data_IF_390774829497
#
_entry.id   IF_390774829497
#
_cell.length_a   1.000
_cell.length_b   1.000
_cell.length_c   1.000
_cell.angle_alpha   90.00
_cell.angle_beta   90.00
_cell.angle_gamma   90.00
#
_symmetry.space_group_name_H-M   'P 1'
#
loop_
_entity.id
_entity.type
_entity.pdbx_description
1 polymer ?
#
# COMPACT_ATOMS: atom_id res chain seq x y z
N UNK A 1 -37.32 28.14 -31.29
CA UNK A 1 -36.85 28.61 -30.06
C UNK A 1 -37.01 27.07 -28.41
N UNK A 2 -37.93 26.45 -28.54
CA UNK A 2 -37.71 25.18 -27.41
C UNK A 2 -37.16 24.17 -27.60
N UNK A 3 -37.09 23.70 -29.24
CA UNK A 3 -36.30 22.60 -29.78
C UNK A 3 -34.77 22.96 -29.37
N UNK A 4 -34.00 24.36 -29.67
CA UNK A 4 -32.80 24.65 -29.27
C UNK A 4 -32.46 24.55 -27.70
N UNK A 5 -33.94 25.06 -26.66
CA UNK A 5 -33.61 25.05 -25.34
C UNK A 5 -33.24 23.32 -24.81
N UNK A 6 -34.29 22.59 -25.36
CA UNK A 6 -33.71 21.03 -25.07
C UNK A 6 -33.09 20.50 -25.67
N UNK A 7 -32.03 20.55 -26.84
CA UNK A 7 -30.58 20.16 -26.90
C UNK A 7 -29.43 20.80 -26.24
N UNK A 8 -29.54 21.95 -25.70
CA UNK A 8 -28.67 22.36 -24.45
C UNK A 8 -28.85 21.76 -23.82
N UNK A 9 -30.07 21.40 -23.41
CA UNK A 9 -30.39 21.04 -21.71
C UNK A 9 -30.17 19.42 -21.74
N UNK A 10 -30.10 18.55 -22.89
CA UNK A 10 -29.41 17.54 -23.12
C UNK A 10 -28.12 17.61 -23.00
N UNK A 11 -27.51 18.35 -23.76
CA UNK A 11 -25.77 18.51 -23.66
C UNK A 11 -25.00 18.89 -22.58
N UNK A 12 -26.02 19.53 -21.65
CA UNK A 12 -25.45 19.74 -20.31
C UNK A 12 -25.55 18.50 -18.77
N UNK A 13 -26.63 18.04 -19.34
CA UNK A 13 -27.32 16.71 -18.61
C UNK A 13 -25.84 15.49 -18.71
N UNK A 14 -25.65 15.44 -20.21
CA UNK A 14 -24.85 14.06 -20.90
C UNK A 14 -23.33 14.53 -20.09
N UNK A 15 -22.79 16.39 -20.18
CA UNK A 15 -21.43 16.36 -19.69
C UNK A 15 -21.09 16.46 -18.49
N UNK A 16 -22.49 16.45 -17.43
CA UNK A 16 -22.60 16.03 -16.21
C UNK A 16 -22.30 15.17 -15.52
N UNK A 17 -22.77 14.13 -16.08
CA UNK A 17 -22.65 12.64 -16.26
C UNK A 17 -21.14 11.66 -16.00
N UNK A 18 -20.75 12.51 -17.73
CA UNK A 18 -19.29 12.24 -17.93
C UNK A 18 -18.42 12.49 -16.98
N UNK A 19 -18.17 13.73 -16.34
CA UNK A 19 -17.24 13.84 -15.01
C UNK A 19 -17.69 12.95 -13.78
N UNK A 20 -18.48 12.99 -13.18
CA UNK A 20 -18.65 11.86 -12.12
C UNK A 20 -18.28 10.51 -12.61
N UNK A 21 -18.29 10.09 -13.87
CA UNK A 21 -17.92 8.50 -13.99
C UNK A 21 -16.23 8.64 -14.11
N UNK A 22 -15.68 9.91 -14.15
CA UNK A 22 -13.89 9.65 -13.91
C UNK A 22 -13.68 10.30 -13.32
N UNK A 23 -14.09 10.49 -12.03
CA UNK A 23 -13.62 10.49 -10.57
C UNK A 23 -14.31 9.12 -9.73
N UNK A 24 -14.98 8.42 -10.34
CA UNK A 24 -14.75 7.20 -9.58
C UNK A 24 -14.17 5.83 -10.37
N UNK A 25 -13.48 6.31 -11.63
CA UNK A 25 -12.88 5.16 -11.93
C UNK A 25 -11.23 4.91 -11.61
N UNK A 26 -11.20 6.81 -11.07
CA UNK A 26 -9.70 7.32 -10.37
C UNK A 26 -9.33 6.28 -8.67
N UNK A 27 -10.98 6.63 -7.80
CA UNK A 27 -10.66 6.19 -6.91
C UNK A 27 -10.44 4.39 -6.44
N UNK A 28 -10.92 3.84 -7.55
CA UNK A 28 -10.85 2.42 -7.88
C UNK A 28 -9.58 1.82 -8.26
N UNK A 29 -8.72 2.71 -8.78
CA UNK A 29 -7.30 2.32 -9.50
C UNK A 29 -6.72 2.79 -8.28
N UNK A 30 -6.79 3.92 -7.78
CA UNK A 30 -5.75 3.82 -6.37
C UNK A 30 -5.63 3.01 -5.39
N UNK A 31 -7.13 2.32 -5.21
CA UNK A 31 -7.55 1.07 -3.95
C UNK A 31 -6.81 -0.17 -4.40
N UNK A 32 -7.29 -0.21 -5.67
CA UNK A 32 -6.46 -2.01 -6.01
C UNK A 32 -4.78 -0.93 -5.96
N UNK A 33 -4.49 -0.64 -6.35
CA UNK A 33 -3.01 -0.54 -6.54
C UNK A 33 -2.19 -0.35 -5.07
N UNK A 34 -2.90 0.61 -4.82
CA UNK A 34 -2.66 0.08 -2.65
C UNK A 34 -2.51 -1.48 -2.37
N UNK A 35 -3.49 -2.26 -2.37
CA UNK A 35 -3.99 -3.57 -2.76
C UNK A 35 -2.67 -4.55 -3.11
N UNK A 36 -2.86 -3.90 -4.18
CA UNK A 36 -1.55 -4.94 -5.21
C UNK A 36 -0.28 -4.71 -4.23
N UNK A 37 0.55 -3.99 -3.74
CA UNK A 37 1.85 -3.21 -3.72
C UNK A 37 1.50 -3.99 -2.10
N UNK A 38 0.68 -3.77 -0.84
CA UNK A 38 0.41 -4.76 0.10
C UNK A 38 0.88 -5.82 -0.28
N UNK A 39 -0.02 -6.53 -1.10
CA UNK A 39 0.06 -8.28 -1.56
C UNK A 39 1.54 -8.84 -2.26
N UNK A 40 2.11 -7.65 -2.91
CA UNK A 40 3.34 -7.63 -3.67
C UNK A 40 4.34 -7.90 -1.94
N UNK A 41 4.09 -6.55 -1.35
CA UNK A 41 4.94 -6.61 0.18
C UNK A 41 5.11 -8.19 0.75
N UNK A 42 3.76 -8.60 0.75
CA UNK A 42 3.70 -10.13 1.74
C UNK A 42 4.13 -11.16 1.31
N UNK A 43 4.36 -11.20 -0.07
CA UNK A 43 4.67 -12.43 -0.98
C UNK A 43 6.15 -11.99 -0.57
N UNK A 44 6.92 -10.93 -0.93
CA UNK A 44 8.00 -10.60 -0.80
C UNK A 44 8.45 -10.94 0.68
N UNK A 45 8.07 -10.84 1.79
CA UNK A 45 8.28 -11.32 2.90
C UNK A 45 8.28 -12.39 3.35
N UNK A 46 7.43 -13.54 3.06
CA UNK A 46 7.58 -14.54 3.11
C UNK A 46 8.34 -15.24 2.36
N UNK A 47 8.77 -15.04 0.63
CA UNK A 47 9.93 -15.08 -0.07
C UNK A 47 11.22 -15.35 0.77
N UNK A 48 11.38 -13.49 1.55
CA UNK A 48 12.79 -14.03 2.07
C UNK A 48 13.08 -15.05 3.17
N UNK A 49 11.92 -14.96 4.10
CA UNK A 49 11.76 -16.15 5.10
C UNK A 49 12.20 -17.38 4.54
N UNK A 50 11.84 -18.18 2.71
CA UNK A 50 12.44 -19.12 2.62
C UNK A 50 14.03 -18.71 1.98
N UNK A 51 14.13 -18.00 1.83
CA UNK A 51 16.01 -17.43 0.86
C UNK A 51 16.72 -17.53 2.28
N UNK A 52 16.33 -17.02 2.94
CA UNK A 52 17.12 -16.99 4.75
C UNK A 52 17.50 -18.72 4.85
N UNK A 53 16.40 -19.26 5.43
CA UNK A 53 16.58 -20.91 5.21
C UNK A 53 17.31 -21.18 4.07
N UNK A 54 17.45 -21.21 3.21
CA UNK A 54 18.66 -21.31 2.12
C UNK A 54 20.02 -20.79 2.15
N UNK A 55 19.90 -19.47 2.75
CA UNK A 55 21.10 -19.05 2.82
C UNK A 55 21.51 -18.08 1.57
N UNK A 56 20.43 -17.61 0.99
CA UNK A 56 20.46 -16.98 -0.27
C UNK A 56 20.05 -15.25 0.17
N UNK A 57 21.36 -15.03 0.55
CA UNK A 57 21.10 -13.66 0.97
C UNK A 57 21.13 -12.63 -0.22
N UNK A 58 21.35 -12.86 -1.28
CA UNK A 58 21.62 -11.94 -2.68
C UNK A 58 20.26 -11.57 -2.82
N UNK A 59 19.32 -12.71 -2.75
CA UNK A 59 17.67 -12.39 -3.25
C UNK A 59 16.90 -11.69 -2.58
N UNK A 60 17.19 -12.13 -1.00
CA UNK A 60 16.52 -11.81 0.82
C UNK A 60 16.85 -9.90 0.43
N UNK A 61 17.90 -9.61 -0.06
CA UNK A 61 18.20 -8.01 -0.35
C UNK A 61 17.75 -7.89 -1.54
N UNK A 62 17.65 -8.60 -2.48
CA UNK A 62 16.26 -8.20 -3.90
C UNK A 62 15.60 -7.75 -3.70
N UNK A 63 14.94 -8.96 -2.95
CA UNK A 63 13.71 -8.72 -2.11
C UNK A 63 13.23 -7.63 -1.55
N UNK A 64 13.78 -7.53 -0.56
CA UNK A 64 14.12 -5.71 0.44
C UNK A 64 13.85 -4.84 -0.24
N UNK A 65 14.86 -4.90 -1.48
CA UNK A 65 14.39 -3.37 -2.25
C UNK A 65 13.61 -3.17 -2.33
N UNK A 66 12.83 -4.28 -3.38
CA UNK A 66 11.07 -4.44 -3.96
C UNK A 66 9.94 -4.11 -3.01
N UNK A 67 10.38 -4.44 -1.66
CA UNK A 67 9.43 -3.90 -0.58
C UNK A 67 9.79 -2.61 -0.23
N UNK A 68 11.15 -1.75 -0.18
CA UNK A 68 11.47 -0.79 -0.53
C UNK A 68 10.60 0.89 -1.11
N UNK A 69 10.93 0.19 -2.28
CA UNK A 69 10.31 0.92 -3.77
C UNK A 69 8.90 0.81 -3.46
N UNK A 70 8.14 -0.59 -2.84
CA UNK A 70 6.67 -0.54 -3.11
C UNK A 70 6.67 0.41 -1.40
N UNK A 71 7.08 0.43 -0.51
CA UNK A 71 6.08 1.32 0.52
C UNK A 71 6.71 2.72 0.42
N UNK A 72 7.66 3.34 -0.76
CA UNK A 72 7.70 4.36 -1.40
C UNK A 72 6.68 5.19 -2.01
N UNK A 73 5.55 4.00 -2.55
CA UNK A 73 4.82 4.69 -3.28
C UNK A 73 3.47 4.31 -2.21
N UNK A 74 3.34 3.48 -1.44
CA UNK A 74 1.91 3.37 -0.48
C UNK A 74 1.74 4.35 0.20
N UNK A 75 2.60 5.58 0.81
CA UNK A 75 2.48 6.29 1.42
C UNK A 75 1.48 7.72 0.96
N UNK A 76 1.61 7.03 -0.11
CA UNK A 76 0.53 8.46 -1.11
C UNK A 76 -1.00 8.24 -1.53
N UNK A 77 -0.36 6.28 -1.59
CA UNK A 77 -2.34 5.96 -1.90
C UNK A 77 -3.56 5.74 -0.98
N UNK A 78 -3.49 7.24 0.38
CA UNK A 78 -4.35 6.85 0.89
C UNK A 78 -5.01 8.66 0.85
N UNK A 79 -5.73 8.48 -0.12
CA UNK A 79 -6.04 10.12 -0.23
C UNK A 79 -7.60 10.21 0.29
N UNK A 80 -8.37 11.09 0.75
CA UNK A 80 -9.18 11.65 1.56
C UNK A 80 -10.68 10.41 0.65
N UNK A 81 -10.50 10.69 -1.00
CA UNK A 81 -11.78 10.10 -1.49
C UNK A 81 -11.61 8.44 -2.12
N UNK A 82 -10.54 8.04 -1.57
CA UNK A 82 -10.34 6.53 -1.19
C UNK A 82 -10.24 5.58 0.18
N UNK A 83 -11.29 6.19 0.80
CA UNK A 83 -12.10 5.67 1.78
C UNK A 83 -12.85 4.43 2.51
N UNK A 84 -13.16 3.99 1.45
CA UNK A 84 -14.49 3.16 0.60
C UNK A 84 -14.65 2.28 -0.16
N UNK A 85 -15.09 1.15 -0.73
CA UNK A 85 -15.18 0.66 -2.16
C UNK A 85 -14.04 -0.41 -2.57
N UNK A 86 -14.16 -1.31 -3.32
CA UNK A 86 -13.66 -1.97 -3.94
C UNK A 86 -12.92 -3.22 -3.28
N UNK A 87 -13.67 -3.64 -1.53
CA UNK A 87 -13.18 -4.69 -0.99
C UNK A 87 -11.86 -4.18 -0.53
N UNK A 88 -11.74 -2.63 0.11
CA UNK A 88 -10.79 -2.00 1.20
C UNK A 88 -10.99 -3.02 2.36
N UNK A 89 -9.93 -3.43 2.74
CA UNK A 89 -9.29 -3.50 4.35
C UNK A 89 -9.00 -2.42 5.26
N UNK A 90 -8.85 -1.61 4.81
CA UNK A 90 -8.55 -0.47 5.61
C UNK A 90 -9.45 0.55 5.98
N UNK A 91 -8.96 0.20 7.28
CA UNK A 91 -10.20 0.65 8.51
C UNK A 91 -10.48 2.42 8.22
N UNK A 92 -11.29 3.07 8.72
CA UNK A 92 -11.64 4.51 8.35
C UNK A 92 -10.67 5.44 9.50
N UNK A 93 -10.16 4.65 10.64
CA UNK A 93 -8.92 5.03 11.51
C UNK A 93 -7.83 5.56 11.11
N UNK A 94 -7.76 5.20 9.67
CA UNK A 94 -6.04 5.49 9.00
C UNK A 94 -6.55 7.32 8.66
N UNK A 95 -7.49 7.95 8.12
CA UNK A 95 -8.08 9.32 7.57
C UNK A 95 -8.45 10.02 9.44
N UNK A 96 -8.78 9.28 10.13
CA UNK A 96 -9.09 10.46 11.36
C UNK A 96 -8.13 10.46 12.27
N UNK A 97 -6.64 9.78 11.81
CA UNK A 97 -5.62 9.39 12.41
C UNK A 97 -4.85 9.46 11.84
N UNK A 98 -4.57 10.24 10.88
CA UNK A 98 -3.63 10.58 9.72
C UNK A 98 -2.35 10.82 9.94
N UNK A 99 -1.91 11.65 10.63
CA UNK A 99 -0.08 11.68 11.11
C UNK A 99 0.10 10.48 11.26
N UNK A 100 -0.49 9.43 12.39
CA UNK A 100 0.01 8.59 13.20
C UNK A 100 0.13 7.26 12.21
N UNK A 101 -0.96 7.47 11.10
CA UNK A 101 -0.63 6.51 10.25
C UNK A 101 0.20 6.72 9.42
N UNK A 102 0.07 7.97 8.65
CA UNK A 102 1.77 8.76 8.02
C UNK A 102 3.19 8.16 8.77
N UNK A 103 2.95 8.54 10.02
CA UNK A 103 4.61 8.45 10.78
C UNK A 103 5.00 6.70 10.54
N UNK A 104 3.66 6.08 10.78
CA UNK A 104 4.00 4.65 10.99
C UNK A 104 4.51 4.10 9.35
N UNK A 105 3.89 4.60 8.81
CA UNK A 105 4.27 3.92 7.30
C UNK A 105 5.58 4.48 6.83
N UNK A 106 5.95 5.49 7.19
CA UNK A 106 7.63 6.24 7.14
C UNK A 106 7.87 5.35 8.13
N UNK A 107 7.88 5.38 9.21
CA UNK A 107 8.78 4.13 10.24
C UNK A 107 8.66 2.50 9.64
N UNK A 108 7.38 2.27 9.20
CA UNK A 108 7.89 0.96 8.39
C UNK A 108 9.04 0.98 6.94
N UNK A 109 8.96 2.18 5.74
CA UNK A 109 9.66 2.22 5.20
C UNK A 109 10.91 2.32 5.49
N UNK A 110 11.58 3.26 6.80
CA UNK A 110 12.74 2.86 7.35
C UNK A 110 13.28 1.80 7.47
N UNK A 111 12.28 1.06 8.75
CA UNK A 111 13.06 -0.39 8.64
C UNK A 111 13.00 -1.08 7.96
N UNK A 112 12.39 -1.32 6.81
CA UNK A 112 12.71 -2.00 5.36
C UNK A 112 13.83 -1.21 4.75
N UNK A 113 14.16 -0.36 4.75
CA UNK A 113 15.54 0.35 4.04
C UNK A 113 16.44 -0.28 5.08
N UNK A 114 16.63 -0.32 6.49
CA UNK A 114 17.35 -0.95 7.45
C UNK A 114 17.58 -2.26 6.81
N UNK A 115 16.38 -2.75 7.12
CA UNK A 115 16.40 -4.57 6.64
C UNK A 115 17.64 -4.60 5.54
N UNK A 116 17.24 -3.91 4.39
CA UNK A 116 18.06 -4.27 3.15
C UNK A 116 19.75 -3.95 3.22
N UNK A 117 20.55 -2.90 3.79
CA UNK A 117 21.51 -2.57 4.10
C UNK A 117 22.16 -3.87 5.32
N UNK A 118 21.57 -3.86 6.03
CA UNK A 118 22.17 -5.20 7.27
C UNK A 118 22.44 -6.43 7.05
N UNK A 119 21.16 -7.00 5.24
CA UNK A 119 20.70 -8.04 4.81
C UNK A 119 22.31 -9.06 4.29
N UNK A 120 22.98 -8.12 3.77
CA UNK A 120 23.85 -8.49 2.93
C UNK A 120 24.80 -9.07 3.91
N UNK A 121 25.26 -9.01 5.30
CA UNK A 121 26.31 -9.00 6.01
C UNK A 121 25.77 -9.60 7.18
N UNK A 122 24.42 -10.37 7.84
CA UNK A 122 23.76 -11.01 8.61
C UNK A 122 23.77 -12.68 7.97
N UNK A 123 23.25 -13.60 8.52
CA UNK A 123 23.53 -14.57 8.02
C UNK A 123 22.62 -15.60 8.87
N UNK A 124 21.98 -16.82 8.55
CA UNK A 124 20.90 -17.54 9.22
C UNK A 124 20.41 -17.16 10.44
N UNK A 125 20.27 -17.67 11.19
CA UNK A 125 19.54 -16.84 13.07
C UNK A 125 19.11 -15.18 12.76
N UNK A 126 20.83 -14.74 12.85
CA UNK A 126 20.62 -13.36 12.69
C UNK A 126 19.98 -12.68 11.78
N UNK A 127 19.66 -13.30 10.78
CA UNK A 127 18.99 -12.55 9.35
C UNK A 127 17.66 -13.24 9.62
N UNK A 128 17.07 -14.27 9.94
CA UNK A 128 15.75 -14.41 10.38
C UNK A 128 15.34 -13.53 11.70
N UNK A 129 16.09 -13.33 12.79
CA UNK A 129 15.98 -12.67 13.73
C UNK A 129 15.40 -10.96 13.27
N UNK A 130 16.59 -10.37 12.54
CA UNK A 130 16.42 -9.16 11.90
C UNK A 130 15.15 -8.84 11.05
N UNK A 131 14.94 -10.34 9.95
CA UNK A 131 13.12 -9.84 9.76
C UNK A 131 12.54 -10.08 10.30
N UNK A 132 12.26 -10.70 11.49
CA UNK A 132 10.91 -10.59 12.83
C UNK A 132 10.72 -9.39 12.81
N UNK A 133 12.00 -8.52 13.34
CA UNK A 133 12.03 -7.80 14.14
C UNK A 133 11.45 -5.91 13.03
N UNK A 134 12.13 -6.28 12.27
CA UNK A 134 12.20 -4.99 11.01
C UNK A 134 10.79 -4.98 9.82
N UNK A 135 10.35 -6.34 9.51
CA UNK A 135 9.17 -6.58 9.12
C UNK A 135 8.33 -7.18 9.32
N UNK A 136 8.11 -8.08 10.03
CA UNK A 136 7.22 -8.51 10.67
C UNK A 136 6.36 -7.76 11.36
N UNK A 137 7.64 -7.12 12.70
CA UNK A 137 6.55 -6.71 13.52
C UNK A 137 6.35 -5.35 12.90
N UNK A 138 6.84 -4.66 12.01
CA UNK A 138 6.17 -3.49 11.73
C UNK A 138 4.38 -3.69 10.45
N UNK A 139 5.11 -5.21 9.82
CA UNK A 139 3.54 -5.13 9.57
C UNK A 139 2.33 -5.68 10.27
N UNK A 140 2.57 -6.17 11.32
CA UNK A 140 1.94 -6.34 12.69
C UNK A 140 0.80 -5.31 12.98
N UNK A 141 1.98 -4.02 13.27
CA UNK A 141 1.60 -2.80 14.02
C UNK A 141 0.85 -1.98 13.72
N UNK A 142 1.00 -2.13 11.87
CA UNK A 142 -0.01 -1.15 11.13
C UNK A 142 -0.88 -1.96 10.94
N UNK A 143 -1.05 -3.31 11.01
CA UNK A 143 -2.38 -4.02 10.58
C UNK A 143 -3.69 -4.32 11.69
N UNK A 144 -2.71 -4.07 13.07
CA UNK A 144 -3.79 -4.18 14.40
C UNK A 144 -4.37 -2.95 14.61
N UNK A 145 -3.75 -1.75 14.04
CA UNK A 145 -4.30 -0.44 14.36
C UNK A 145 -5.46 0.32 13.29
N UNK A 146 -4.89 -0.57 11.76
CA UNK A 146 -5.51 0.65 10.54
C UNK A 146 -6.09 -1.17 9.61
N UNK A 147 -6.29 -1.60 9.93
CA UNK A 147 -6.85 -2.57 9.06
C UNK A 147 -7.79 -3.57 9.81
N UNK A 148 -8.61 -4.08 8.81
CA UNK A 148 -9.64 -4.82 9.20
C UNK A 148 -9.54 -6.15 9.58
N UNK A 149 -9.64 -6.60 10.86
CA UNK A 149 -9.43 -7.96 11.42
C UNK A 149 -9.98 -8.95 10.55
N UNK A 150 -9.24 -10.15 10.36
CA UNK A 150 -9.14 -11.64 9.38
C UNK A 150 -9.69 -12.48 10.95
#
# INVERSE_FOLDING_TARGET
MKIILQILLSSFLASLFFVFFSFAADHGIIIKERKSLFKQNYRHAKRMSAEIAKGNNDKVVELSKKMSVNYDKLIDLFPDNSKTGYDTEALPTIWLQKDEFNALMIETSDKVKKFTQIAANLTGDELKEAQKNLIWSSCKACHDKFRMPH
#
